data_IF_973931297727
#
_entry.id   IF_973931297727
#
_cell.length_a   1.000
_cell.length_b   1.000
_cell.length_c   1.000
_cell.angle_alpha   90.00
_cell.angle_beta   90.00
_cell.angle_gamma   90.00
#
_symmetry.space_group_name_H-M   'P 1'
#
loop_
_entity.id
_entity.type
_entity.pdbx_description
1 polymer ?
#
# COMPACT_ATOMS: atom_id res chain seq x y z
N UNK A 1 -28.00 -9.71 12.66
CA UNK A 1 -27.89 -9.31 11.53
C UNK A 1 -26.53 -9.01 11.07
N UNK A 2 -26.27 -9.58 10.25
CA UNK A 2 -25.09 -9.14 9.94
C UNK A 2 -24.58 -8.11 8.84
N UNK A 3 -24.01 -6.88 9.43
CA UNK A 3 -23.49 -5.95 8.89
C UNK A 3 -22.42 -6.36 7.36
N UNK A 4 -22.58 -5.78 6.19
CA UNK A 4 -22.15 -5.72 5.23
C UNK A 4 -20.21 -4.30 6.01
N UNK A 5 -19.07 -5.10 5.84
CA UNK A 5 -17.83 -4.05 5.92
C UNK A 5 -18.07 -3.03 4.73
N UNK A 6 -17.96 -1.38 5.16
CA UNK A 6 -17.64 -0.68 4.16
C UNK A 6 -16.45 0.47 4.96
N UNK A 7 -15.94 0.55 3.50
CA UNK A 7 -14.19 1.18 3.91
C UNK A 7 -14.13 2.61 3.06
N UNK A 8 -14.36 4.05 3.28
CA UNK A 8 -14.08 4.91 2.73
C UNK A 8 -12.59 5.22 2.55
N UNK A 9 -12.09 5.62 1.31
CA UNK A 9 -10.60 5.78 1.69
C UNK A 9 -10.41 7.53 1.08
N UNK A 10 -9.57 7.88 1.95
CA UNK A 10 -9.00 9.46 1.73
C UNK A 10 -7.57 9.58 1.16
N UNK A 11 -7.01 10.08 0.31
CA UNK A 11 -5.37 10.60 0.50
C UNK A 11 -5.08 11.88 0.00
N UNK A 12 -4.11 12.29 0.25
CA UNK A 12 -3.24 13.75 -0.23
C UNK A 12 -1.88 13.42 -0.32
N UNK A 13 -0.98 13.89 -0.68
CA UNK A 13 0.06 14.32 -1.18
C UNK A 13 0.25 15.45 -0.30
N UNK A 14 2.04 14.98 0.80
CA UNK A 14 2.45 16.65 1.12
C UNK A 14 3.76 16.47 0.55
N UNK A 15 3.63 17.85 -0.24
CA UNK A 15 4.76 18.60 -0.92
C UNK A 15 5.35 19.48 -0.22
N UNK A 16 5.50 19.91 1.15
CA UNK A 16 5.48 21.38 2.15
C UNK A 16 6.54 22.62 1.33
N UNK A 17 7.59 22.01 0.45
CA UNK A 17 8.05 23.27 -0.42
C UNK A 17 7.16 23.67 -1.29
N UNK A 18 6.56 23.00 -1.97
CA UNK A 18 5.35 23.90 -3.02
C UNK A 18 4.65 24.48 -2.70
N UNK A 19 4.45 24.04 -1.12
CA UNK A 19 3.40 24.74 -0.60
C UNK A 19 4.17 26.31 0.08
N UNK A 20 5.16 27.14 -0.39
CA UNK A 20 6.01 27.80 0.49
C UNK A 20 6.47 27.48 2.02
N UNK A 21 6.65 26.31 2.48
CA UNK A 21 7.54 25.57 3.49
C UNK A 21 6.27 24.99 4.46
N UNK A 22 5.16 25.31 4.70
CA UNK A 22 4.27 24.26 5.68
C UNK A 22 2.68 24.14 4.99
N UNK A 23 2.45 22.61 4.93
CA UNK A 23 1.13 22.12 4.18
C UNK A 23 0.38 21.43 5.46
N UNK A 24 -0.72 22.09 5.51
CA UNK A 24 -1.63 21.39 6.63
C UNK A 24 -3.00 20.29 5.74
N UNK A 25 -3.24 19.59 6.08
CA UNK A 25 -4.38 18.84 5.54
C UNK A 25 -5.20 18.42 6.27
N UNK A 26 -6.46 18.71 6.22
CA UNK A 26 -7.80 18.08 7.51
C UNK A 26 -8.37 17.15 6.64
N UNK A 27 -8.24 16.67 7.44
CA UNK A 27 -9.11 14.57 7.14
C UNK A 27 -10.43 15.27 7.88
N UNK A 28 -11.71 15.24 7.08
CA UNK A 28 -13.15 15.59 8.23
C UNK A 28 -13.40 13.93 8.15
N UNK A 29 -14.28 13.89 9.53
CA UNK A 29 -15.18 12.79 9.79
C UNK A 29 -15.78 11.89 8.75
N UNK A 30 -15.56 11.08 8.23
CA UNK A 30 -16.18 10.67 7.21
C UNK A 30 -17.66 10.16 7.61
N UNK A 31 -18.97 10.65 7.19
CA UNK A 31 -20.35 10.15 7.70
C UNK A 31 -20.59 9.08 7.38
N UNK A 32 -21.08 8.49 8.47
CA UNK A 32 -21.34 6.83 7.97
C UNK A 32 -22.78 6.72 8.09
N UNK A 33 -23.93 6.78 7.16
CA UNK A 33 -25.72 6.88 7.12
C UNK A 33 -25.99 5.54 7.70
N UNK A 34 -25.21 4.49 7.70
CA UNK A 34 -25.68 3.00 7.84
C UNK A 34 -24.76 2.33 9.10
N UNK A 35 -24.95 2.91 10.15
CA UNK A 35 -23.72 1.51 11.00
C UNK A 35 -24.68 0.56 11.71
N UNK A 36 -24.08 -0.67 11.76
CA UNK A 36 -24.60 -1.33 12.75
C UNK A 36 -25.03 -1.48 14.26
N UNK A 37 -26.36 -1.46 14.67
CA UNK A 37 -26.43 -1.46 16.26
C UNK A 37 -25.76 -2.23 17.00
N UNK A 38 -24.78 -1.43 18.00
CA UNK A 38 -23.99 -1.88 19.14
C UNK A 38 -22.45 -1.76 18.16
N UNK A 39 -22.60 -1.60 16.82
CA UNK A 39 -20.85 -1.25 16.50
C UNK A 39 -20.36 -0.05 16.47
N UNK A 40 -18.82 0.68 16.82
CA UNK A 40 -18.25 1.78 15.98
C UNK A 40 -17.47 1.32 14.89
N UNK A 41 -17.45 2.95 14.26
CA UNK A 41 -16.56 2.89 13.37
C UNK A 41 -15.30 3.09 13.48
N UNK A 42 -14.11 2.74 12.69
CA UNK A 42 -12.75 2.70 12.65
C UNK A 42 -12.22 3.75 11.77
N UNK A 43 -10.82 4.29 12.14
CA UNK A 43 -10.25 5.23 11.42
C UNK A 43 -9.57 5.06 11.70
N UNK A 44 -8.55 4.64 10.33
CA UNK A 44 -6.85 4.33 10.35
C UNK A 44 -6.24 5.84 9.25
N UNK A 45 -5.21 6.17 10.41
CA UNK A 45 -4.20 7.48 9.31
C UNK A 45 -3.00 6.81 9.37
N UNK A 46 -2.47 7.04 7.83
CA UNK A 46 -1.30 6.53 7.58
C UNK A 46 -0.28 7.31 7.32
N UNK A 47 0.32 7.58 7.17
CA UNK A 47 1.42 9.01 6.54
C UNK A 47 2.81 8.04 6.48
N UNK A 48 3.54 8.17 4.84
CA UNK A 48 4.17 7.57 4.63
C UNK A 48 5.48 9.03 3.55
N UNK A 49 6.22 8.58 4.00
CA UNK A 49 7.85 9.87 3.81
C UNK A 49 8.13 10.02 1.86
N UNK A 50 7.79 8.42 1.61
CA UNK A 50 8.00 8.22 -0.07
C UNK A 50 7.19 7.02 -0.96
N UNK A 51 6.58 8.12 -1.65
CA UNK A 51 5.48 6.86 -2.33
C UNK A 51 6.55 5.88 -3.07
N UNK A 52 7.43 5.68 -3.73
CA UNK A 52 8.22 5.08 -4.22
C UNK A 52 8.72 3.79 -3.49
N UNK A 53 9.39 4.05 -2.29
CA UNK A 53 9.54 3.20 -1.50
C UNK A 53 9.00 2.49 -0.75
N UNK A 54 7.53 2.94 -0.93
CA UNK A 54 5.58 2.46 -0.46
C UNK A 54 5.88 1.66 -1.53
N UNK A 55 5.32 1.85 -2.81
CA UNK A 55 4.99 1.08 -3.40
C UNK A 55 6.03 0.09 -3.96
N UNK A 56 7.33 -0.32 -3.36
CA UNK A 56 8.26 -1.06 -3.70
C UNK A 56 8.18 -2.08 -2.84
N UNK A 57 7.72 -1.76 -1.18
CA UNK A 57 7.64 -1.99 -0.32
C UNK A 57 6.41 -2.92 -0.08
N UNK A 58 5.36 -2.56 -0.70
CA UNK A 58 3.80 -3.12 -0.93
C UNK A 58 4.34 -4.29 -2.11
N UNK A 59 5.15 -4.11 -3.27
CA UNK A 59 5.71 -4.81 -4.32
C UNK A 59 6.23 -5.99 -3.96
N UNK A 60 7.01 -6.35 -2.58
CA UNK A 60 7.84 -7.19 -2.17
C UNK A 60 7.73 -7.72 -1.17
N UNK A 61 6.99 -7.10 -0.52
CA UNK A 61 6.46 -7.97 0.78
C UNK A 61 5.09 -8.62 1.22
N UNK A 62 5.52 -9.59 1.58
CA UNK A 62 4.13 -10.00 1.85
C UNK A 62 3.51 -9.87 2.81
N UNK A 63 3.91 -9.27 4.24
CA UNK A 63 3.61 -8.39 5.14
C UNK A 63 2.53 -7.13 4.67
N UNK A 64 3.15 -6.72 3.68
CA UNK A 64 2.67 -4.86 3.20
C UNK A 64 1.03 -4.79 3.07
N UNK A 65 0.51 -3.63 3.24
CA UNK A 65 -0.76 -3.29 3.11
C UNK A 65 -1.21 -3.97 1.94
N UNK A 66 -0.63 -4.42 1.26
CA UNK A 66 -0.89 -5.13 -0.04
C UNK A 66 -1.72 -6.47 0.39
N UNK A 67 -1.58 -7.14 1.61
CA UNK A 67 -2.83 -7.99 2.06
C UNK A 67 -3.45 -7.70 2.74
N UNK A 68 -3.72 -6.36 3.20
CA UNK A 68 -5.59 -6.00 3.43
C UNK A 68 -6.13 -5.86 2.32
N UNK A 69 -5.77 -5.83 1.09
CA UNK A 69 -6.41 -5.74 -0.44
C UNK A 69 -5.80 -7.03 -1.31
N UNK A 70 -5.92 -8.39 -0.33
CA UNK A 70 -5.58 -9.59 -1.29
C UNK A 70 -6.86 -10.08 -1.72
N UNK A 71 -6.59 -9.61 -3.15
CA UNK A 71 -7.92 -10.18 -4.26
C UNK A 71 -7.83 -11.99 -3.60
N UNK A 72 -8.57 -12.98 -3.68
CA UNK A 72 -8.95 -14.02 -3.88
C UNK A 72 -7.97 -14.75 -4.59
N UNK A 73 -7.68 -15.87 -5.25
CA UNK A 73 -6.74 -16.04 -6.17
C UNK A 73 -7.63 -17.14 -7.29
N UNK A 74 -7.38 -17.36 -8.38
CA UNK A 74 -7.94 -18.49 -9.11
C UNK A 74 -8.23 -17.99 -10.81
N UNK A 75 -8.01 -16.89 -10.87
CA UNK A 75 -7.85 -16.67 -12.37
C UNK A 75 -6.27 -16.35 -13.14
N UNK A 76 -5.51 -16.67 -13.93
CA UNK A 76 -4.51 -16.38 -14.44
C UNK A 76 -4.35 -15.12 -14.18
N UNK A 77 -5.16 -14.61 -15.04
CA UNK A 77 -4.69 -12.65 -14.27
C UNK A 77 -4.35 -12.26 -13.07
N UNK A 78 -4.83 -13.07 -12.15
CA UNK A 78 -4.52 -12.65 -10.81
C UNK A 78 -3.35 -13.22 -10.51
N UNK A 79 -2.80 -14.63 -11.16
CA UNK A 79 -1.57 -15.18 -10.58
C UNK A 79 -0.48 -14.52 -11.21
N UNK A 80 -0.80 -13.94 -12.67
CA UNK A 80 -0.18 -12.78 -13.12
C UNK A 80 0.12 -11.74 -12.46
N UNK A 81 -0.71 -11.44 -12.11
CA UNK A 81 -0.60 -10.23 -10.88
C UNK A 81 -0.08 -10.20 -9.57
N UNK A 82 0.16 -11.23 -9.04
CA UNK A 82 1.44 -11.56 -7.84
C UNK A 82 2.65 -12.00 -8.42
N UNK A 83 2.86 -12.07 -9.45
CA UNK A 83 4.33 -11.96 -9.94
C UNK A 83 5.17 -10.86 -10.80
N UNK A 84 4.15 -10.26 -11.18
CA UNK A 84 4.24 -9.05 -12.35
C UNK A 84 4.33 -7.81 -11.43
N UNK A 85 4.21 -7.78 -10.02
CA UNK A 85 4.75 -6.10 -9.14
C UNK A 85 5.76 -6.40 -8.86
N UNK A 86 5.83 -7.71 -7.75
CA UNK A 86 7.61 -7.64 -7.49
C UNK A 86 8.78 -7.68 -8.53
N UNK A 87 8.20 -7.89 -9.68
CA UNK A 87 9.03 -8.14 -10.64
C UNK A 87 9.88 -6.98 -11.42
N UNK A 88 8.66 -5.97 -11.37
CA UNK A 88 8.56 -4.67 -11.79
C UNK A 88 9.60 -3.70 -10.68
N UNK A 89 9.14 -4.22 -9.39
CA UNK A 89 10.29 -3.60 -8.38
C UNK A 89 11.30 -4.00 -8.16
N UNK A 90 11.89 -4.84 -8.72
CA UNK A 90 13.09 -5.20 -8.73
C UNK A 90 13.95 -5.13 -9.79
N UNK A 91 13.02 -4.82 -11.01
CA UNK A 91 13.83 -4.08 -12.14
C UNK A 91 14.29 -2.92 -12.45
N UNK A 92 13.50 -1.64 -11.06
CA UNK A 92 13.44 -0.42 -11.11
C UNK A 92 14.76 -0.38 -10.50
N UNK A 93 14.58 -1.13 -9.16
CA UNK A 93 15.50 -0.79 -8.20
C UNK A 93 16.95 -1.35 -8.78
N UNK A 94 17.14 -2.43 -9.44
CA UNK A 94 18.60 -3.16 -10.11
C UNK A 94 18.82 -2.09 -11.52
N UNK A 95 18.03 -1.45 -11.69
CA UNK A 95 18.44 -0.40 -13.18
C UNK A 95 18.73 0.88 -12.52
N UNK A 96 18.42 1.42 -10.95
CA UNK A 96 18.62 2.48 -10.64
C UNK A 96 19.51 2.05 -9.32
N UNK A 97 20.21 1.43 -9.08
CA UNK A 97 21.19 1.19 -8.62
C UNK A 97 20.97 1.54 -6.73
N UNK A 98 19.32 1.27 -6.88
CA UNK A 98 18.60 2.05 -5.46
C UNK A 98 18.33 1.41 -3.81
N UNK A 99 18.97 -0.21 -4.05
CA UNK A 99 18.60 -1.23 -3.56
C UNK A 99 19.08 -0.88 -1.91
N UNK A 100 19.73 0.84 -1.72
CA UNK A 100 20.31 0.70 -0.16
C UNK A 100 19.21 1.86 0.34
N UNK A 101 18.35 2.40 -0.61
CA UNK A 101 16.81 2.80 -0.44
C UNK A 101 16.34 2.55 0.42
N UNK A 102 15.75 1.35 0.06
CA UNK A 102 14.67 0.39 0.65
C UNK A 102 15.09 -0.24 1.63
N UNK A 103 16.72 -0.57 1.57
CA UNK A 103 17.36 -2.03 2.26
C UNK A 103 17.96 -3.09 1.28
N UNK A 104 19.28 -3.66 1.64
CA UNK A 104 20.05 -4.10 0.77
C UNK A 104 19.48 -5.65 1.04
N UNK A 105 19.22 -5.90 2.48
CA UNK A 105 18.41 -7.27 2.49
C UNK A 105 17.27 -7.74 2.05
N UNK A 106 16.68 -7.09 1.58
CA UNK A 106 15.08 -6.96 0.63
C UNK A 106 15.53 -7.75 -1.08
N UNK A 107 16.46 -7.44 -1.45
CA UNK A 107 17.24 -7.91 -2.70
C UNK A 107 16.73 -9.58 -2.54
N UNK A 108 16.81 -10.54 -0.96
CA UNK A 108 16.11 -11.40 -0.94
C UNK A 108 15.21 -12.08 -1.24
N UNK A 109 14.23 -11.35 -0.27
CA UNK A 109 12.94 -11.13 -0.26
C UNK A 109 12.20 -10.94 -1.60
N UNK A 110 12.85 -10.21 -2.77
CA UNK A 110 12.08 -10.21 -3.77
C UNK A 110 12.49 -11.29 -5.15
N UNK A 111 13.52 -11.72 -4.24
CA UNK A 111 14.17 -13.15 -5.14
C UNK A 111 13.25 -14.44 -4.81
N UNK A 112 12.92 -14.68 -3.75
CA UNK A 112 12.01 -15.96 -3.05
C UNK A 112 10.46 -15.44 -3.69
N UNK A 113 9.91 -14.62 -3.67
CA UNK A 113 8.83 -14.15 -4.30
C UNK A 113 8.21 -14.69 -5.78
N UNK A 114 9.75 -14.59 -6.35
CA UNK A 114 9.65 -14.86 -7.79
C UNK A 114 9.29 -16.24 -8.55
N UNK A 115 9.99 -17.22 -7.59
CA UNK A 115 10.08 -19.05 -7.76
C UNK A 115 8.76 -19.61 -7.09
N UNK A 116 7.71 -19.29 -6.68
CA UNK A 116 6.60 -19.86 -6.64
C UNK A 116 5.32 -20.01 -7.40
#
# INVERSE_FOLDING_TARGET
MDGVQKTEVWSAVLNPSAEGGTQTVSVVRVNLDSVVPNSVPETFINVRGNVLADSIDNSISEDSLASLIRMPGGCVEQNLASITLPLIATLYLETTDSWERVGVQRKAEALATSGE
#
